data_IF_728652173493
#
_entry.id   IF_728652173493
#
_cell.length_a   1.000
_cell.length_b   1.000
_cell.length_c   1.000
_cell.angle_alpha   90.00
_cell.angle_beta   90.00
_cell.angle_gamma   90.00
#
_symmetry.space_group_name_H-M   'P 1'
#
loop_
_entity.id
_entity.type
_entity.pdbx_description
1 polymer ?
#
# COMPACT_ATOMS: atom_id res chain seq x y z
N UNK A 1 -13.64 -11.10 -3.63
CA UNK A 1 -14.61 -10.78 -4.41
C UNK A 1 -14.29 -10.11 -5.89
N UNK A 2 -15.00 -10.19 -7.32
CA UNK A 2 -15.17 -9.67 -8.03
C UNK A 2 -14.37 -8.47 -8.47
N UNK A 3 -14.14 -8.59 -9.29
CA UNK A 3 -13.39 -6.62 -9.74
C UNK A 3 -14.45 -6.27 -10.48
N UNK A 4 -15.76 -6.50 -11.07
CA UNK A 4 -16.55 -5.61 -11.46
C UNK A 4 -17.77 -5.71 -10.24
N UNK A 5 -17.62 -6.18 -9.52
CA UNK A 5 -18.61 -5.81 -8.34
C UNK A 5 -19.12 -4.25 -7.75
N UNK A 6 -20.32 -4.14 -7.95
CA UNK A 6 -20.81 -2.77 -7.30
C UNK A 6 -20.50 -2.63 -5.91
N UNK A 7 -19.92 -1.92 -5.51
CA UNK A 7 -20.03 -1.62 -3.75
C UNK A 7 -20.08 0.22 -3.94
N UNK A 8 -21.24 0.33 -2.47
CA UNK A 8 -21.12 1.48 -2.13
C UNK A 8 -20.04 2.11 -1.60
N UNK A 9 -19.83 3.68 -1.49
CA UNK A 9 -18.54 4.56 -1.10
C UNK A 9 -18.94 3.92 0.46
N UNK A 10 -17.65 3.35 1.30
CA UNK A 10 -17.72 3.06 2.46
C UNK A 10 -16.23 3.63 3.14
N UNK A 11 -16.14 3.57 4.36
CA UNK A 11 -14.79 3.43 5.21
C UNK A 11 -14.98 2.76 5.82
N UNK A 12 -14.09 1.82 6.42
CA UNK A 12 -13.48 0.88 7.53
C UNK A 12 -12.17 0.21 6.76
N UNK A 13 -11.30 -0.26 7.97
CA UNK A 13 -9.57 -0.64 7.64
C UNK A 13 -9.84 -1.74 8.63
N UNK A 14 -8.66 -2.83 9.02
CA UNK A 14 -8.10 -3.10 9.68
C UNK A 14 -7.13 -2.89 9.89
N UNK A 15 -6.40 -1.29 9.71
CA UNK A 15 -5.81 -0.70 10.33
C UNK A 15 -6.01 -0.36 11.95
N UNK A 16 -5.12 -0.56 13.06
CA UNK A 16 -5.49 -0.34 14.06
C UNK A 16 -5.33 1.16 14.60
N UNK A 17 -6.30 2.17 15.06
CA UNK A 17 -6.50 3.22 16.54
C UNK A 17 -6.59 4.23 14.81
N UNK A 18 -7.36 3.82 13.88
CA UNK A 18 -7.93 4.75 13.16
C UNK A 18 -9.48 5.08 13.45
N UNK A 19 -10.16 6.00 13.11
CA UNK A 19 -11.48 6.55 12.92
C UNK A 19 -12.22 5.19 12.77
N UNK A 20 -11.87 4.98 11.11
CA UNK A 20 -12.70 3.96 10.58
C UNK A 20 -12.03 2.66 10.58
N UNK A 21 -11.50 2.60 11.87
CA UNK A 21 -10.95 0.85 12.28
C UNK A 21 -12.26 -0.08 12.78
N UNK A 22 -12.12 -1.45 11.80
CA UNK A 22 -13.25 -2.48 12.38
C UNK A 22 -12.58 -3.29 13.55
N UNK A 23 -11.93 -3.21 14.15
CA UNK A 23 -11.67 -3.64 15.19
C UNK A 23 -10.79 -3.36 15.66
N UNK A 24 -10.43 -2.63 17.19
CA UNK A 24 -9.36 -2.80 18.19
C UNK A 24 -8.12 -4.03 18.47
N UNK A 25 -8.70 -5.17 18.19
CA UNK A 25 -7.05 -6.53 18.35
C UNK A 25 -7.82 -7.14 17.15
N UNK A 26 -6.74 -8.58 17.50
CA UNK A 26 -6.36 -9.23 16.01
C UNK A 26 -7.66 -10.17 16.03
N UNK A 27 -8.30 -10.59 17.38
CA UNK A 27 -9.35 -11.38 17.54
C UNK A 27 -10.85 -10.91 17.04
N UNK A 28 -11.26 -9.65 17.44
CA UNK A 28 -12.15 -9.02 16.83
C UNK A 28 -11.88 -8.27 15.36
N UNK A 29 -11.17 -8.64 14.89
CA UNK A 29 -10.63 -8.28 13.20
C UNK A 29 -10.95 -9.44 12.56
N UNK A 30 -10.36 -10.86 13.37
CA UNK A 30 -10.83 -12.09 12.45
C UNK A 30 -12.32 -12.23 12.44
N UNK A 31 -13.13 -12.24 13.49
CA UNK A 31 -14.55 -12.41 14.04
C UNK A 31 -15.45 -11.47 12.84
N UNK A 32 -14.85 -10.68 12.66
CA UNK A 32 -15.09 -9.30 11.33
C UNK A 32 -14.86 -10.08 10.65
N UNK A 33 -14.10 -10.38 9.71
CA UNK A 33 -13.83 -11.30 8.64
C UNK A 33 -14.40 -12.30 8.42
N UNK A 34 -14.86 -13.18 9.62
CA UNK A 34 -15.79 -14.41 9.30
C UNK A 34 -17.26 -13.76 9.20
N UNK A 35 -17.52 -12.65 9.38
CA UNK A 35 -18.81 -12.21 9.29
C UNK A 35 -18.73 -11.83 7.65
N UNK A 36 -17.93 -10.99 7.06
CA UNK A 36 -17.36 -10.44 5.89
C UNK A 36 -17.34 -11.85 5.26
N UNK A 37 -17.15 -12.53 5.22
CA UNK A 37 -17.19 -13.97 5.15
C UNK A 37 -18.25 -14.75 4.34
N UNK A 38 -19.03 -14.92 5.68
CA UNK A 38 -20.64 -15.40 5.44
C UNK A 38 -21.57 -14.57 4.83
N UNK A 39 -21.56 -13.23 4.56
CA UNK A 39 -22.26 -12.39 4.37
C UNK A 39 -22.21 -12.81 2.23
N UNK A 40 -23.07 -12.48 2.12
CA UNK A 40 -23.60 -13.03 0.24
C UNK A 40 -22.88 -12.04 -0.56
N UNK A 41 -22.64 -10.94 0.22
CA UNK A 41 -21.91 -10.18 -0.88
C UNK A 41 -22.93 -8.77 -2.04
N UNK A 42 -21.86 -8.43 -2.33
CA UNK A 42 -23.15 -7.34 -3.47
C UNK A 42 -22.90 -8.59 -5.18
N UNK A 43 -22.25 -10.20 -4.96
CA UNK A 43 -21.94 -10.64 -6.12
C UNK A 43 -22.51 -12.03 -5.96
N UNK A 44 -23.81 -12.36 -6.12
CA UNK A 44 -24.26 -13.48 -4.98
C UNK A 44 -23.69 -14.77 -6.20
N UNK A 45 -22.94 -15.42 -5.50
CA UNK A 45 -22.41 -17.43 -5.53
C UNK A 45 -20.94 -16.87 -6.04
N UNK A 46 -20.47 -15.79 -6.22
CA UNK A 46 -18.73 -15.19 -6.40
C UNK A 46 -18.44 -15.57 -4.84
N UNK A 47 -16.73 -16.30 -5.29
CA UNK A 47 -16.15 -16.76 -3.91
C UNK A 47 -16.13 -15.60 -2.76
N UNK A 48 -16.47 -15.66 -1.33
CA UNK A 48 -16.15 -14.74 -0.79
C UNK A 48 -14.97 -14.79 0.46
N UNK A 49 -14.40 -16.38 0.27
CA UNK A 49 -13.11 -16.24 0.88
C UNK A 49 -11.76 -16.76 0.21
N UNK A 50 -10.33 -16.58 0.45
CA UNK A 50 -9.49 -16.85 -0.64
C UNK A 50 -9.56 -18.83 -0.13
N UNK A 51 -10.43 -19.51 0.42
CA UNK A 51 -10.79 -20.87 0.54
C UNK A 51 -11.54 -21.42 -1.08
N UNK A 52 -12.70 -20.18 -0.76
CA UNK A 52 -13.67 -20.46 -1.91
C UNK A 52 -13.03 -20.51 -3.33
N UNK A 53 -11.96 -19.22 -3.24
CA UNK A 53 -11.41 -18.70 -4.37
C UNK A 53 -10.15 -20.01 -4.84
N UNK A 54 -9.65 -20.52 -4.01
CA UNK A 54 -8.96 -21.69 -4.48
C UNK A 54 -9.43 -22.75 -4.69
N UNK A 55 -10.40 -23.40 -4.04
CA UNK A 55 -11.51 -24.39 -4.27
C UNK A 55 -12.44 -24.23 -5.67
N UNK A 56 -12.65 -23.05 -6.34
CA UNK A 56 -13.07 -22.57 -8.08
C UNK A 56 -12.28 -23.26 -8.52
N UNK A 57 -11.00 -23.35 -8.09
CA UNK A 57 -9.80 -23.85 -9.38
C UNK A 57 -8.50 -24.16 -9.10
N UNK A 58 -8.54 -25.32 -8.57
CA UNK A 58 -7.57 -25.88 -7.85
C UNK A 58 -5.85 -25.98 -8.29
N UNK A 59 -5.59 -25.90 -10.05
CA UNK A 59 -5.08 -25.77 -10.50
C UNK A 59 -4.54 -24.27 -10.95
N UNK A 60 -5.06 -23.26 -10.31
CA UNK A 60 -4.42 -22.15 -10.49
C UNK A 60 -3.39 -21.55 -9.56
N UNK A 61 -2.96 -20.29 -9.80
CA UNK A 61 -2.10 -19.98 -9.31
C UNK A 61 -2.88 -18.67 -8.43
N UNK A 62 -2.98 -18.78 -7.39
CA UNK A 62 -3.44 -17.76 -6.27
C UNK A 62 -2.36 -17.16 -5.77
N UNK A 63 -2.39 -15.49 -5.95
CA UNK A 63 -1.65 -14.94 -5.14
C UNK A 63 -2.52 -13.61 -4.64
N UNK A 64 -2.21 -13.64 -3.01
CA UNK A 64 -2.72 -12.73 -2.43
C UNK A 64 -1.67 -11.66 -1.80
N UNK A 65 -1.76 -10.62 -2.44
CA UNK A 65 -1.10 -9.49 -1.85
C UNK A 65 -1.08 -8.27 -0.69
N UNK A 66 -0.88 -8.42 0.35
CA UNK A 66 -1.56 -7.89 1.50
C UNK A 66 -0.92 -7.50 2.20
N UNK A 67 -0.82 -6.49 2.78
CA UNK A 67 0.00 -5.46 4.13
C UNK A 67 -0.78 -6.20 5.53
N UNK A 68 0.05 -6.24 6.64
CA UNK A 68 -0.06 -6.97 7.83
C UNK A 68 -0.91 -6.58 8.24
N UNK A 69 -2.01 -4.94 8.47
CA UNK A 69 -2.95 -5.23 8.27
C UNK A 69 -4.18 -6.08 8.21
N UNK A 70 -4.47 -6.71 6.69
CA UNK A 70 -5.16 -7.33 6.38
C UNK A 70 -4.93 -9.22 6.39
N UNK A 71 -3.44 -9.36 6.56
CA UNK A 71 -2.66 -10.52 6.54
C UNK A 71 -3.39 -11.29 8.14
N UNK A 72 -3.17 -10.19 9.45
CA UNK A 72 -3.84 -11.09 10.72
C UNK A 72 -5.56 -11.58 11.02
N UNK A 73 -6.35 -10.24 10.06
CA UNK A 73 -8.09 -11.52 9.71
C UNK A 73 -8.13 -12.52 9.05
N UNK A 74 -7.14 -12.43 7.89
CA UNK A 74 -7.13 -13.66 7.06
C UNK A 74 -6.78 -14.78 7.39
N UNK A 75 -5.62 -14.87 8.22
CA UNK A 75 -4.50 -15.30 8.11
C UNK A 75 -5.28 -17.02 8.60
N UNK A 76 -6.25 -17.67 9.01
CA UNK A 76 -7.00 -19.09 8.86
C UNK A 76 -7.64 -19.43 7.27
N UNK A 77 -8.08 -18.44 7.06
CA UNK A 77 -8.29 -18.35 5.48
C UNK A 77 -7.82 -18.61 4.58
N UNK A 78 -6.46 -17.82 4.32
CA UNK A 78 -5.17 -17.96 3.93
C UNK A 78 -4.91 -19.67 3.78
N UNK A 79 -4.59 -20.04 5.49
CA UNK A 79 -4.11 -21.39 5.49
C UNK A 79 -4.85 -22.08 4.73
N UNK A 80 -6.31 -22.50 5.16
CA UNK A 80 -7.21 -23.17 4.36
C UNK A 80 -7.18 -23.15 2.75
N UNK A 81 -7.23 -22.24 1.86
CA UNK A 81 -6.94 -21.57 0.89
C UNK A 81 -6.02 -22.62 0.52
N UNK A 82 -4.69 -22.77 0.85
CA UNK A 82 -3.58 -23.21 0.24
C UNK A 82 -3.50 -24.73 0.13
N UNK A 83 -4.65 -25.21 1.09
CA UNK A 83 -5.05 -26.73 1.05
C UNK A 83 -6.11 -27.33 0.12
N UNK A 84 -6.31 -26.21 -0.29
CA UNK A 84 -7.16 -26.29 -1.68
C UNK A 84 -6.96 -26.66 -2.79
N UNK A 85 -5.21 -26.09 -2.96
CA UNK A 85 -4.41 -26.10 -4.79
C UNK A 85 -4.45 -27.50 -4.44
N UNK A 86 -4.13 -28.27 -5.48
CA UNK A 86 -3.46 -29.32 -6.23
C UNK A 86 -1.77 -29.21 -5.99
N UNK A 87 -1.32 -28.25 -6.35
CA UNK A 87 0.39 -27.63 -5.71
C UNK A 87 0.20 -26.55 -4.91
N UNK A 88 0.73 -27.20 -3.81
CA UNK A 88 0.73 -25.93 -2.41
C UNK A 88 2.35 -24.74 -2.99
N UNK A 89 2.79 -24.75 -3.93
CA UNK A 89 3.51 -23.50 -4.62
C UNK A 89 2.86 -22.68 -5.53
N UNK A 90 1.57 -23.13 -5.87
CA UNK A 90 0.81 -22.35 -6.76
C UNK A 90 -0.31 -21.19 -5.51
N UNK A 91 -0.08 -21.63 -4.02
CA UNK A 91 -0.08 -20.57 -3.28
C UNK A 91 0.92 -19.73 -2.96
N UNK A 92 0.65 -18.36 -3.34
CA UNK A 92 1.75 -17.08 -2.63
C UNK A 92 1.13 -16.38 -2.15
N UNK A 93 1.66 -15.65 -1.22
CA UNK A 93 1.40 -14.23 -0.21
C UNK A 93 2.82 -13.31 -0.46
N UNK A 94 2.21 -12.30 -1.23
CA UNK A 94 3.10 -11.47 -1.02
C UNK A 94 2.80 -10.20 -0.70
N UNK A 95 3.73 -10.32 1.18
CA UNK A 95 3.68 -9.41 2.41
C UNK A 95 4.40 -9.07 3.01
N UNK A 96 4.91 -9.40 4.25
CA UNK A 96 5.63 -8.66 5.16
C UNK A 96 5.85 -10.19 5.78
N UNK A 97 7.16 -10.55 5.99
CA UNK A 97 7.29 -12.00 6.52
C UNK A 97 7.91 -11.88 8.15
N UNK A 98 7.80 -13.48 8.34
CA UNK A 98 8.56 -13.48 9.47
C UNK A 98 7.26 -13.05 11.22
N UNK A 99 5.85 -12.86 10.11
CA UNK A 99 4.94 -12.42 11.18
C UNK A 99 3.82 -13.42 11.58
N UNK A 100 3.43 -14.45 11.10
CA UNK A 100 2.78 -15.44 10.87
C UNK A 100 3.42 -16.76 10.79
N UNK A 101 3.40 -17.83 11.72
CA UNK A 101 4.35 -18.57 11.93
C UNK A 101 3.70 -19.80 10.72
N UNK A 102 2.27 -20.10 10.90
CA UNK A 102 1.54 -20.79 10.18
C UNK A 102 0.92 -20.62 8.15
N UNK A 103 1.65 -19.20 8.23
CA UNK A 103 1.93 -19.08 7.27
C UNK A 103 3.00 -18.49 6.18
N UNK A 104 4.26 -18.71 6.99
CA UNK A 104 5.51 -18.01 6.75
C UNK A 104 6.04 -19.22 5.33
N UNK A 105 5.37 -20.26 5.27
CA UNK A 105 6.15 -21.19 3.72
C UNK A 105 5.15 -20.80 2.77
N UNK A 106 4.46 -20.21 2.64
CA UNK A 106 3.48 -19.35 1.71
C UNK A 106 4.41 -17.77 1.05
N UNK A 107 4.87 -17.42 2.09
CA UNK A 107 5.30 -15.86 2.17
C UNK A 107 6.16 -15.82 1.23
N UNK A 108 6.11 -14.92 0.26
CA UNK A 108 7.44 -13.68 -0.46
C UNK A 108 7.27 -12.73 0.18
N UNK A 109 8.25 -12.71 1.14
CA UNK A 109 8.26 -11.36 2.18
C UNK A 109 8.93 -9.96 1.08
N UNK A 110 7.97 -9.20 1.57
CA UNK A 110 8.12 -7.45 0.85
C UNK A 110 9.02 -6.74 1.98
N UNK A 111 10.40 -5.81 1.81
CA UNK A 111 10.79 -4.98 3.16
C UNK A 111 11.06 -3.73 2.14
N UNK A 112 11.41 -2.68 3.07
CA UNK A 112 11.38 -1.63 2.79
C UNK A 112 12.56 -1.32 1.78
N UNK A 113 13.63 -2.22 1.29
CA UNK A 113 15.09 -2.34 0.95
C UNK A 113 14.34 -2.18 -0.97
N UNK A 114 13.20 -2.58 -0.84
CA UNK A 114 12.96 -2.87 -2.37
C UNK A 114 12.29 -1.36 -2.46
N UNK A 115 11.69 -0.37 -1.76
CA UNK A 115 10.81 0.90 -2.53
C UNK A 115 11.96 1.89 -3.15
N UNK A 116 13.83 1.69 -2.80
CA UNK A 116 13.62 2.51 -4.26
C UNK A 116 14.01 2.05 -5.74
N UNK A 117 13.77 0.63 -5.78
CA UNK A 117 13.49 -0.31 -7.23
C UNK A 117 12.17 0.43 -7.57
N UNK A 118 10.91 0.12 -6.73
CA UNK A 118 9.48 0.09 -7.08
C UNK A 118 9.06 1.78 -6.98
N UNK A 119 9.51 2.43 -6.10
CA UNK A 119 9.48 3.85 -6.05
C UNK A 119 8.31 4.05 -4.72
N UNK A 120 7.62 5.31 -4.79
CA UNK A 120 6.36 5.45 -3.77
C UNK A 120 6.48 5.00 -2.58
N UNK A 121 5.03 5.62 -1.70
CA UNK A 121 4.98 5.18 -0.45
C UNK A 121 4.97 3.87 0.18
N UNK A 122 5.46 4.03 1.37
CA UNK A 122 5.89 2.58 1.58
C UNK A 122 4.27 1.64 2.11
N UNK A 123 3.05 2.70 2.53
CA UNK A 123 2.32 1.77 2.28
C UNK A 123 1.54 1.11 0.97
N UNK A 124 1.56 1.44 -0.12
CA UNK A 124 1.83 0.30 -1.42
C UNK A 124 2.98 -0.07 -1.77
N UNK A 125 3.58 -0.08 -1.03
CA UNK A 125 4.72 -0.45 -1.17
C UNK A 125 4.95 -2.18 -2.11
N UNK A 126 3.75 -3.20 -0.94
CA UNK A 126 3.37 -4.65 -1.49
C UNK A 126 2.69 -4.78 -3.02
N UNK A 127 1.91 -4.13 -3.24
CA UNK A 127 1.36 -4.05 -4.47
C UNK A 127 2.11 -3.46 -5.75
N UNK A 128 3.11 -2.57 -5.37
CA UNK A 128 4.15 -2.14 -6.19
C UNK A 128 5.08 -3.46 -6.46
N UNK A 129 5.50 -3.68 -5.74
CA UNK A 129 6.32 -5.09 -5.50
C UNK A 129 5.53 -6.46 -5.95
N UNK A 130 4.69 -6.45 -5.75
CA UNK A 130 3.75 -7.92 -6.15
C UNK A 130 3.93 -7.21 -8.24
N UNK A 131 3.52 -6.34 -8.59
CA UNK A 131 3.26 -6.07 -9.58
C UNK A 131 4.44 -6.14 -10.49
N UNK A 132 6.09 -5.34 -9.55
CA UNK A 132 7.07 -5.50 -10.57
C UNK A 132 7.62 -7.15 -10.77
N UNK A 133 7.47 -8.17 -9.54
CA UNK A 133 7.78 -9.51 -9.64
C UNK A 133 6.81 -10.00 -10.46
N UNK A 134 5.62 -9.78 -10.60
CA UNK A 134 4.81 -10.43 -11.66
C UNK A 134 5.20 -10.00 -12.95
N UNK A 135 5.67 -8.44 -13.60
CA UNK A 135 6.13 -8.40 -14.64
C UNK A 135 7.27 -8.79 -14.63
N UNK A 136 7.95 -8.77 -14.05
CA UNK A 136 9.32 -10.03 -14.65
C UNK A 136 9.08 -11.42 -14.58
N UNK A 137 8.46 -12.21 -13.83
CA UNK A 137 7.95 -13.12 -14.35
C UNK A 137 7.51 -13.74 -15.90
N UNK A 138 6.41 -12.94 -15.64
CA UNK A 138 5.88 -12.46 -17.34
C UNK A 138 7.08 -12.75 -18.51
N UNK A 139 7.91 -11.42 -18.56
CA UNK A 139 8.70 -11.49 -19.52
C UNK A 139 9.95 -12.49 -19.37
N UNK A 140 9.92 -12.91 -18.32
CA UNK A 140 11.04 -13.97 -18.33
C UNK A 140 10.17 -15.64 -18.92
N UNK A 141 9.35 -15.81 -18.84
CA UNK A 141 8.06 -16.69 -19.37
C UNK A 141 8.16 -17.31 -18.15
N UNK A 142 8.46 -17.19 -16.89
CA UNK A 142 8.55 -17.72 -15.78
C UNK A 142 6.74 -17.93 -15.07
N UNK A 143 6.92 -19.49 -14.86
CA UNK A 143 5.41 -19.83 -13.70
C UNK A 143 5.17 -19.08 -12.84
N UNK A 144 4.00 -18.46 -12.26
CA UNK A 144 3.50 -17.90 -11.58
C UNK A 144 3.82 -18.38 -9.49
N UNK A 145 4.74 -19.52 -9.63
CA UNK A 145 4.63 -20.07 -8.33
C UNK A 145 5.67 -19.77 -7.37
N UNK A 146 4.95 -19.99 -5.67
CA UNK A 146 6.06 -19.74 -5.02
C UNK A 146 7.79 -19.60 -4.87
N UNK A 147 8.30 -20.53 -5.42
CA UNK A 147 9.68 -20.14 -5.66
C UNK A 147 10.59 -19.45 -6.52
N UNK A 148 9.69 -19.55 -7.55
CA UNK A 148 9.90 -18.41 -8.65
C UNK A 148 9.54 -17.03 -8.18
N UNK A 149 8.37 -16.27 -7.82
CA UNK A 149 8.28 -15.28 -7.19
C UNK A 149 9.24 -15.04 -6.36
N UNK A 150 9.66 -15.64 -5.15
CA UNK A 150 10.24 -15.44 -4.18
C UNK A 150 11.76 -15.24 -4.60
N UNK A 151 12.53 -15.97 -5.73
CA UNK A 151 13.83 -15.35 -6.51
C UNK A 151 13.57 -14.42 -7.07
N UNK A 152 12.49 -14.13 -7.80
CA UNK A 152 12.14 -12.62 -8.25
C UNK A 152 12.84 -11.47 -7.45
N UNK A 153 12.14 -11.58 -6.47
CA UNK A 153 11.59 -10.96 -5.55
C UNK A 153 13.32 -10.85 -4.64
N UNK A 154 13.72 -11.86 -4.26
CA UNK A 154 15.20 -11.44 -4.17
C UNK A 154 16.17 -11.00 -4.97
N UNK A 155 15.82 -11.40 -6.19
CA UNK A 155 16.70 -10.29 -7.77
C UNK A 155 16.33 -8.52 -7.75
N UNK A 156 15.13 -8.36 -6.95
CA UNK A 156 14.49 -7.16 -7.18
C UNK A 156 15.14 -6.73 -6.28
N UNK A 157 15.11 -6.86 -4.92
CA UNK A 157 15.97 -6.43 -3.56
C UNK A 157 17.25 -6.16 -4.13
N UNK A 158 18.28 -7.16 -4.29
CA UNK A 158 19.46 -7.37 -4.62
C UNK A 158 20.00 -6.25 -5.69
N UNK A 159 19.24 -5.70 -6.65
CA UNK A 159 19.56 -4.71 -7.84
C UNK A 159 18.79 -3.32 -7.00
N UNK A 160 18.00 -3.35 -6.18
CA UNK A 160 17.33 -2.31 -5.81
C UNK A 160 18.55 -1.37 -4.96
N UNK A 161 18.78 -0.05 -5.66
CA UNK A 161 19.72 1.09 -5.52
C UNK A 161 19.74 1.21 -3.74
N UNK A 162 20.76 1.73 -3.40
CA UNK A 162 20.93 1.73 -1.68
C UNK A 162 20.06 2.73 -1.63
N UNK A 163 19.00 2.52 -0.47
CA UNK A 163 18.30 3.63 -0.18
C UNK A 163 18.92 5.45 0.07
N UNK A 164 18.14 5.84 -0.64
CA UNK A 164 19.01 7.56 -0.89
C UNK A 164 18.31 7.72 0.96
N UNK A 165 19.79 7.66 1.83
CA UNK A 165 19.15 8.33 3.06
C UNK A 165 18.34 9.98 2.86
N UNK A 166 17.22 9.86 2.94
CA UNK A 166 16.69 11.48 2.70
C UNK A 166 17.44 11.68 4.52
N UNK A 167 18.56 11.90 4.48
CA UNK A 167 18.55 12.93 5.98
C UNK A 167 17.22 13.57 6.24
N UNK A 168 16.28 13.75 7.05
CA UNK A 168 15.39 14.11 7.31
C UNK A 168 15.54 15.56 7.45
N UNK A 169 15.05 16.13 6.47
CA UNK A 169 15.40 17.76 6.24
C UNK A 169 15.36 18.74 7.10
N UNK A 170 15.49 19.37 7.75
CA UNK A 170 15.48 20.08 8.59
C UNK A 170 14.16 20.69 8.84
N UNK A 171 13.44 20.42 9.78
CA UNK A 171 11.90 20.75 10.02
C UNK A 171 12.10 22.17 9.86
N UNK A 172 11.24 22.40 9.20
CA UNK A 172 10.92 24.28 9.46
C UNK A 172 9.85 24.27 10.64
N UNK A 173 9.40 25.60 11.60
CA UNK A 173 9.13 26.19 12.02
C UNK A 173 7.51 26.57 10.76
N UNK A 174 6.62 26.99 11.26
CA UNK A 174 5.41 27.31 10.32
C UNK A 174 5.34 28.60 9.95
N UNK A 175 6.76 29.70 10.98
CA UNK A 175 7.11 30.79 10.08
C UNK A 175 7.45 30.56 8.78
N UNK A 176 8.60 29.41 9.22
CA UNK A 176 9.93 29.53 7.99
C UNK A 176 9.04 28.56 6.99
N UNK A 177 8.46 28.08 7.03
CA UNK A 177 7.10 27.30 5.60
C UNK A 177 6.15 28.85 4.57
N UNK A 178 5.88 29.26 6.01
CA UNK A 178 5.63 30.70 5.95
C UNK A 178 5.91 31.65 4.33
N UNK A 179 7.43 31.72 5.20
CA UNK A 179 7.95 32.69 4.74
C UNK A 179 8.80 31.91 3.17
N UNK A 180 8.96 30.57 2.92
CA UNK A 180 9.30 29.86 1.81
C UNK A 180 8.43 30.05 1.01
N UNK A 181 6.72 29.64 1.06
CA UNK A 181 5.85 29.96 -0.02
C UNK A 181 5.42 31.03 -0.48
N UNK A 182 5.55 31.93 0.38
CA UNK A 182 5.74 33.83 -0.32
C UNK A 182 7.07 33.83 -0.87
N UNK A 183 8.23 33.44 -0.95
CA UNK A 183 9.12 34.12 -1.68
C UNK A 183 9.13 33.10 -2.66
N UNK A 184 8.80 32.07 -3.15
CA UNK A 184 8.79 30.77 -3.67
C UNK A 184 7.10 31.29 -4.49
N UNK A 185 6.39 31.99 -4.17
CA UNK A 185 4.97 32.12 -5.24
C UNK A 185 5.81 33.24 -5.69
N UNK A 186 6.22 34.27 -4.91
CA UNK A 186 6.74 35.73 -5.59
C UNK A 186 7.97 35.42 -7.12
N UNK A 187 8.71 34.25 -6.81
CA UNK A 187 9.79 33.89 -7.71
C UNK A 187 9.13 33.45 -9.24
N UNK A 188 7.96 32.70 -8.91
CA UNK A 188 7.10 31.87 -9.79
C UNK A 188 6.48 32.83 -10.49
N UNK A 189 6.56 32.47 -12.57
CA UNK A 189 5.80 33.17 -13.42
C UNK A 189 5.00 32.33 -14.23
N UNK A 190 3.78 32.29 -13.10
CA UNK A 190 2.30 31.61 -13.81
C UNK A 190 2.05 30.95 -12.04
N UNK A 191 0.87 29.68 -13.05
CA UNK A 191 -0.47 29.21 -11.78
C UNK A 191 1.03 28.47 -10.99
N UNK A 192 0.53 28.68 -9.61
CA UNK A 192 1.36 27.98 -8.39
C UNK A 192 0.36 27.08 -7.56
N UNK A 193 1.02 25.76 -7.51
CA UNK A 193 0.36 24.61 -7.07
C UNK A 193 1.14 24.60 -5.64
N UNK A 194 0.07 24.26 -4.49
CA UNK A 194 0.89 23.39 -3.52
C UNK A 194 1.77 22.33 -3.75
N UNK A 195 1.35 21.71 -4.32
CA UNK A 195 2.38 20.53 -4.86
C UNK A 195 3.69 21.01 -5.41
N UNK A 196 3.30 21.61 -5.86
CA UNK A 196 4.80 21.85 -7.10
C UNK A 196 6.07 22.87 -5.84
N UNK A 197 5.45 23.72 -5.34
CA UNK A 197 6.55 24.26 -4.68
C UNK A 197 7.01 22.91 -3.10
N UNK A 198 6.21 22.27 -2.83
CA UNK A 198 6.32 21.53 -1.89
C UNK A 198 7.35 20.38 -2.43
N UNK A 199 7.49 20.49 -3.74
CA UNK A 199 8.62 19.65 -4.12
C UNK A 199 9.79 19.71 -4.22
N UNK A 200 9.32 21.71 -4.54
CA UNK A 200 10.54 22.24 -4.28
C UNK A 200 11.09 22.75 -3.04
N UNK A 201 10.36 22.86 -2.11
CA UNK A 201 11.09 22.87 -0.90
C UNK A 201 11.77 21.70 -0.37
N UNK A 202 11.72 20.42 -0.73
CA UNK A 202 12.13 19.16 -0.37
C UNK A 202 13.32 18.84 -1.26
N UNK A 203 13.59 19.69 -2.86
CA UNK A 203 14.15 19.42 -3.42
C UNK A 203 15.91 20.12 -2.92
N UNK A 204 15.29 21.25 -2.21
CA UNK A 204 16.33 22.22 -1.05
C UNK A 204 16.87 21.58 0.01
N UNK A 205 16.83 19.99 0.33
CA UNK A 205 17.08 19.47 1.51
C UNK A 205 16.41 19.67 2.81
N UNK A 206 15.18 20.87 2.84
CA UNK A 206 14.26 20.92 3.72
C UNK A 206 12.49 19.83 3.89
N UNK A 207 12.48 20.07 4.98
CA UNK A 207 11.27 18.31 4.94
C UNK A 207 10.18 19.63 5.71
N UNK A 208 8.79 18.94 4.85
CA UNK A 208 7.19 19.88 5.49
C UNK A 208 6.34 18.11 5.46
N UNK A 209 5.45 18.54 6.41
CA UNK A 209 4.30 17.13 6.03
C UNK A 209 3.85 17.61 5.00
N UNK A 210 3.02 17.30 3.88
CA UNK A 210 2.19 17.55 3.16
C UNK A 210 0.76 18.30 3.20
N UNK A 211 0.10 17.71 4.57
CA UNK A 211 -1.23 18.29 4.65
C UNK A 211 -0.91 19.61 5.55
N UNK A 212 0.44 19.66 6.34
CA UNK A 212 0.51 20.94 6.52
C UNK A 212 1.25 22.01 5.73
N UNK A 213 1.42 22.03 5.11
CA UNK A 213 2.32 22.57 3.58
C UNK A 213 0.87 22.99 3.21
N UNK A 214 -0.16 21.91 2.56
CA UNK A 214 -1.35 22.31 1.92
C UNK A 214 -2.22 23.65 3.18
N UNK A 215 -2.34 22.78 4.12
CA UNK A 215 -2.92 24.21 4.94
C UNK A 215 -2.51 25.35 5.05
N UNK A 216 -1.22 25.58 5.00
CA UNK A 216 -0.44 26.91 5.17
C UNK A 216 -0.74 27.90 3.41
N UNK A 217 -0.37 26.65 2.66
CA UNK A 217 -0.75 27.25 1.20
C UNK A 217 -1.62 28.28 0.50
N UNK A 218 -2.90 27.28 1.68
CA UNK A 218 -4.39 27.90 1.50
C UNK A 218 -4.96 29.11 2.06
N UNK A 219 -3.92 29.15 3.49
CA UNK A 219 -4.34 30.58 3.89
C UNK A 219 -3.16 31.68 3.43
N UNK A 220 -2.56 31.38 2.91
CA UNK A 220 -1.66 32.78 2.28
C UNK A 220 -2.68 32.78 0.72
N UNK A 221 -3.01 31.73 0.19
CA UNK A 221 -3.98 32.31 -0.83
C UNK A 221 -5.54 33.06 -0.32
N UNK A 222 -6.18 32.98 0.52
CA UNK A 222 -7.08 33.25 1.34
C UNK A 222 -6.93 35.07 1.70
N UNK A 223 -5.40 35.11 2.21
CA UNK A 223 -5.26 36.43 2.40
C UNK A 223 -4.31 37.34 1.76
N UNK A 224 -4.41 36.99 0.47
CA UNK A 224 -3.66 37.50 -0.63
C UNK A 224 -4.86 37.45 -1.44
N UNK A 225 -5.79 36.88 -1.34
CA UNK A 225 -7.54 37.30 -1.89
C UNK A 225 -8.09 38.04 -1.26
N UNK A 226 -8.02 38.42 0.13
CA UNK A 226 -8.86 39.59 0.79
C UNK A 226 -8.08 40.59 0.66
N UNK A 227 -7.09 40.78 0.34
CA UNK A 227 -6.16 42.06 -0.23
C UNK A 227 -6.45 42.89 -1.28
N UNK A 228 -6.74 41.71 -2.56
CA UNK A 228 -6.89 42.36 -3.49
C UNK A 228 -8.41 43.37 -3.80
N UNK A 229 -9.01 42.73 -2.77
CA UNK A 229 -10.54 43.80 -2.48
C UNK A 229 -10.39 44.76 -1.62
N UNK A 230 -9.41 45.15 -1.07
CA UNK A 230 -9.53 45.92 -0.19
C UNK A 230 -8.71 47.54 -0.59
#
# INVERSE_FOLDING_TARGET
MPEDASIAAYAATFAFGQKDSVASTTDDARRWWGALAEWPGPAPGAPRTFTDLAASNPDAAVIAVMSDAYLRPCAHDLQQAAEKLVDPDNFVIIGPGHRYPDLENFIVPVSAAVQPAVGGSLLSLHARAARHVLEMARKQQKPFTRPTLAALMKELRESAPPAISRTPGARLSDDEVFAFIRTAMAEEAGPVSATKLLRRLRSSGRSCEQARFKGLFQKIMQEDALKDWS
#
